data_IF_101558570203
#
_entry.id   IF_101558570203
#
_cell.length_a   1.000
_cell.length_b   1.000
_cell.length_c   1.000
_cell.angle_alpha   90.00
_cell.angle_beta   90.00
_cell.angle_gamma   90.00
#
_symmetry.space_group_name_H-M   'P 1'
#
loop_
_entity.id
_entity.type
_entity.pdbx_description
1 polymer ?
#
# COMPACT_ATOMS: atom_id res chain seq x y z
N UNK A 1 -32.94 -24.47 -3.19
CA UNK A 1 -32.00 -24.11 -3.23
C UNK A 1 -31.74 -22.79 -3.87
N UNK A 2 -31.28 -21.55 -3.03
CA UNK A 2 -30.70 -20.26 -3.36
C UNK A 2 -29.19 -21.10 -4.18
N UNK A 3 -29.31 -19.94 -5.79
CA UNK A 3 -27.73 -20.29 -6.59
C UNK A 3 -27.25 -19.19 -6.05
N UNK A 4 -26.43 -19.33 -5.19
CA UNK A 4 -24.98 -18.70 -5.25
C UNK A 4 -24.98 -17.47 -6.36
N UNK A 5 -25.03 -16.26 -5.42
CA UNK A 5 -24.58 -15.06 -5.55
C UNK A 5 -23.88 -15.14 -4.80
N UNK A 6 -22.06 -15.08 -5.48
CA UNK A 6 -21.22 -14.74 -4.43
C UNK A 6 -21.54 -13.60 -3.88
N UNK A 7 -21.65 -13.73 -2.29
CA UNK A 7 -21.66 -12.55 -2.12
C UNK A 7 -20.94 -11.60 -1.78
N UNK A 8 -20.57 -10.82 -2.71
CA UNK A 8 -19.62 -9.98 -2.84
C UNK A 8 -19.12 -9.59 -1.27
N UNK A 9 -18.09 -9.32 -0.99
CA UNK A 9 -17.74 -9.28 0.62
C UNK A 9 -17.64 -7.80 1.00
N UNK A 10 -18.61 -7.16 1.93
CA UNK A 10 -18.97 -6.01 1.85
C UNK A 10 -17.72 -5.43 2.11
N UNK A 11 -17.82 -4.06 1.18
CA UNK A 11 -17.18 -2.61 1.06
C UNK A 11 -16.98 -2.51 2.37
N UNK A 12 -15.07 -2.28 2.86
CA UNK A 12 -14.61 -1.89 4.18
C UNK A 12 -15.07 -0.28 3.93
N UNK A 13 -15.17 -0.07 4.80
CA UNK A 13 -15.31 2.16 5.07
C UNK A 13 -14.86 2.30 6.26
N UNK A 14 -14.57 3.62 6.52
CA UNK A 14 -14.21 4.01 7.62
C UNK A 14 -15.24 3.92 8.84
N UNK A 15 -16.72 3.98 8.93
CA UNK A 15 -17.08 3.52 10.21
C UNK A 15 -17.01 1.68 10.30
N UNK A 16 -16.99 1.46 9.40
CA UNK A 16 -17.37 -0.34 9.66
C UNK A 16 -15.68 -0.80 10.44
N UNK A 17 -14.58 0.29 10.10
CA UNK A 17 -13.23 -0.36 10.87
C UNK A 17 -13.67 -0.15 12.66
N UNK A 18 -14.34 1.27 13.03
CA UNK A 18 -14.17 1.41 14.21
C UNK A 18 -15.51 0.75 14.85
N UNK A 19 -16.55 0.06 14.18
CA UNK A 19 -17.24 -0.58 14.46
C UNK A 19 -16.60 -2.70 14.84
N UNK A 20 -15.51 -2.63 13.87
CA UNK A 20 -14.14 -3.85 14.08
C UNK A 20 -13.68 -3.73 15.34
N UNK A 21 -13.48 -2.24 15.78
CA UNK A 21 -12.83 -2.49 16.98
C UNK A 21 -13.57 -2.70 18.20
N UNK A 22 -15.00 -2.25 18.28
CA UNK A 22 -16.10 -2.87 19.09
C UNK A 22 -16.25 -4.25 19.24
N UNK A 23 -16.61 -4.62 17.82
CA UNK A 23 -15.75 -6.40 17.81
C UNK A 23 -14.62 -7.12 18.32
N UNK A 24 -13.70 -6.41 18.71
CA UNK A 24 -12.47 -6.72 18.80
C UNK A 24 -12.04 -7.69 17.76
N UNK A 25 -12.43 -6.80 16.09
CA UNK A 25 -11.44 -7.89 15.31
C UNK A 25 -10.35 -7.71 14.79
N UNK A 26 -9.01 -8.34 14.45
CA UNK A 26 -8.29 -7.74 13.98
C UNK A 26 -8.02 -7.56 12.47
N UNK A 27 -7.50 -6.28 12.01
CA UNK A 27 -7.82 -6.36 10.93
C UNK A 27 -6.78 -6.38 9.88
N UNK A 28 -6.43 -5.89 8.49
CA UNK A 28 -5.13 -6.20 7.89
C UNK A 28 -5.10 -5.16 6.77
N UNK A 29 -4.24 -4.14 6.83
CA UNK A 29 -3.69 -2.85 6.01
C UNK A 29 -2.26 -3.11 5.27
N UNK A 30 -2.50 -3.24 4.24
CA UNK A 30 -1.28 -3.57 3.27
C UNK A 30 -1.35 -2.21 1.72
N UNK A 31 0.05 -1.85 1.54
CA UNK A 31 0.48 -0.44 0.64
C UNK A 31 0.38 -1.70 -0.89
N UNK A 32 -0.42 -0.30 -2.10
CA UNK A 32 -0.36 -0.81 -3.06
C UNK A 32 -0.09 0.09 -3.84
N UNK A 33 0.77 -0.13 -4.87
CA UNK A 33 0.66 1.34 -5.75
C UNK A 33 0.38 0.90 -7.35
N UNK A 34 -0.52 -0.04 -7.87
CA UNK A 34 -0.53 -0.54 -9.16
C UNK A 34 -1.39 -1.27 -9.28
N UNK A 35 -2.19 -1.58 -10.56
CA UNK A 35 -3.23 -1.93 -10.40
C UNK A 35 -3.14 -3.82 -10.54
N UNK A 36 -2.23 -4.60 -10.89
CA UNK A 36 -2.31 -5.79 -10.37
C UNK A 36 -2.23 -6.19 -9.15
N UNK A 37 -1.24 -5.80 -8.36
CA UNK A 37 -1.03 -5.92 -6.89
C UNK A 37 -2.26 -5.63 -6.14
N UNK A 38 -3.04 -4.23 -6.23
CA UNK A 38 -4.07 -4.12 -6.22
C UNK A 38 -5.15 -4.92 -6.13
N UNK A 39 -5.46 -5.54 -7.29
CA UNK A 39 -6.12 -6.75 -7.64
C UNK A 39 -5.98 -7.84 -6.55
N UNK A 40 -4.82 -7.95 -6.13
CA UNK A 40 -4.47 -9.43 -5.58
C UNK A 40 -4.17 -9.46 -4.34
N UNK A 41 -4.36 -7.98 -3.66
CA UNK A 41 -4.12 -8.21 -2.62
C UNK A 41 -5.50 -7.78 -1.91
N UNK A 42 -6.18 -7.10 -2.52
CA UNK A 42 -8.27 -6.67 -2.25
C UNK A 42 -8.44 -8.58 -2.23
N UNK A 43 -8.38 -9.09 -3.57
CA UNK A 43 -9.05 -10.18 -3.75
C UNK A 43 -8.32 -11.51 -2.40
N UNK A 44 -6.85 -11.46 -1.90
CA UNK A 44 -6.36 -11.52 -0.26
C UNK A 44 -7.43 -11.82 0.27
N UNK A 45 -8.05 -10.75 0.60
CA UNK A 45 -8.58 -10.30 1.66
C UNK A 45 -8.30 -9.37 2.72
N UNK A 46 -7.35 -8.47 2.02
CA UNK A 46 -7.28 -6.94 2.88
C UNK A 46 -7.96 -6.10 3.08
N UNK A 47 -8.44 -5.38 4.06
CA UNK A 47 -9.12 -4.44 4.45
C UNK A 47 -9.03 -3.26 4.20
N UNK A 48 -7.89 -2.97 4.29
CA UNK A 48 -7.46 -1.39 3.82
C UNK A 48 -6.29 -1.56 2.95
N UNK A 49 -6.46 -1.41 1.94
CA UNK A 49 -5.07 -0.51 0.67
C UNK A 49 -4.74 0.77 0.89
N UNK A 50 -3.17 0.85 1.53
CA UNK A 50 -2.69 2.37 1.37
C UNK A 50 -1.93 2.57 0.21
N UNK A 51 -2.14 3.29 -0.59
CA UNK A 51 -1.23 4.52 -1.35
C UNK A 51 -0.23 5.51 -0.70
N UNK A 52 0.59 4.85 -0.23
CA UNK A 52 1.32 5.65 0.64
C UNK A 52 2.51 6.08 -0.13
N UNK A 53 2.76 7.47 0.56
CA UNK A 53 4.05 8.11 0.42
C UNK A 53 5.70 6.91 0.13
N UNK A 54 5.67 5.59 0.68
CA UNK A 54 6.77 4.71 0.72
C UNK A 54 6.77 4.47 -0.69
N UNK A 55 5.86 4.50 -1.43
CA UNK A 55 6.28 4.39 -2.72
C UNK A 55 7.20 5.33 -3.51
N UNK A 56 7.98 6.22 -3.01
CA UNK A 56 8.85 7.35 -3.25
C UNK A 56 10.07 6.47 -3.08
N UNK A 57 10.34 5.29 -2.48
CA UNK A 57 11.37 4.54 -1.76
C UNK A 57 11.21 3.04 -2.63
N UNK A 58 10.17 2.51 -2.60
CA UNK A 58 10.19 1.41 -3.12
C UNK A 58 9.48 0.95 -4.79
N UNK A 59 8.95 1.95 -5.22
CA UNK A 59 8.72 2.09 -6.20
C UNK A 59 9.68 3.18 -7.49
N UNK A 60 9.78 4.08 -6.96
CA UNK A 60 10.23 5.19 -7.64
C UNK A 60 12.06 5.37 -7.20
N UNK A 61 12.56 4.52 -6.31
CA UNK A 61 14.15 4.74 -6.44
C UNK A 61 14.55 5.97 -5.49
N UNK A 62 13.51 6.51 -4.32
CA UNK A 62 14.21 8.14 -3.94
C UNK A 62 14.39 7.54 -2.87
N UNK A 63 15.45 8.30 -2.09
CA UNK A 63 16.43 7.81 -0.95
C UNK A 63 15.26 8.23 0.28
N UNK A 64 14.43 9.13 0.20
CA UNK A 64 12.95 9.25 0.79
C UNK A 64 11.92 9.50 0.53
N UNK A 65 11.14 10.02 1.32
CA UNK A 65 9.68 10.46 1.04
C UNK A 65 9.37 11.40 0.40
N UNK A 66 10.15 12.83 0.91
CA UNK A 66 10.01 14.34 0.65
C UNK A 66 10.00 14.23 -0.50
N UNK A 67 10.50 13.99 -1.71
CA UNK A 67 10.78 14.16 -3.11
C UNK A 67 9.40 13.94 -3.61
N UNK A 68 8.44 12.96 -2.97
CA UNK A 68 7.13 12.34 -3.78
C UNK A 68 5.84 13.79 -3.75
N UNK A 69 5.77 13.84 -4.98
CA UNK A 69 4.51 15.20 -5.61
C UNK A 69 3.28 14.44 -5.31
N UNK A 70 2.10 15.26 -4.79
CA UNK A 70 1.02 14.68 -5.39
C UNK A 70 0.90 14.08 -6.43
N UNK A 71 1.48 14.49 -7.48
CA UNK A 71 0.91 14.00 -9.18
C UNK A 71 0.96 12.52 -8.86
N UNK A 72 2.28 12.49 -8.67
CA UNK A 72 2.84 10.84 -8.05
C UNK A 72 1.56 9.93 -7.59
N UNK A 73 1.35 10.38 -6.41
CA UNK A 73 0.32 9.64 -5.45
C UNK A 73 -0.75 9.88 -6.26
N UNK A 74 -1.51 10.31 -6.86
CA UNK A 74 -2.49 10.61 -7.59
C UNK A 74 -2.23 9.45 -8.89
N UNK A 75 -1.71 9.57 -9.67
CA UNK A 75 -1.51 8.39 -10.67
C UNK A 75 -1.17 7.27 -9.99
N UNK A 76 -0.52 6.88 -8.50
CA UNK A 76 -0.61 5.60 -8.24
C UNK A 76 -2.32 5.06 -7.75
N UNK A 77 -2.46 6.02 -6.91
CA UNK A 77 -4.30 5.84 -6.55
C UNK A 77 -5.33 5.60 -7.40
N UNK A 78 -5.32 6.54 -8.83
CA UNK A 78 -5.88 6.02 -9.96
C UNK A 78 -5.42 4.54 -10.31
N UNK A 79 -4.44 3.96 -10.17
CA UNK A 79 -4.28 2.62 -10.73
C UNK A 79 -4.68 1.41 -9.45
N UNK A 80 -4.44 1.89 -8.50
CA UNK A 80 -4.57 1.07 -7.61
C UNK A 80 -6.38 1.05 -7.77
N UNK A 81 -7.32 2.18 -7.61
CA UNK A 81 -8.82 2.31 -7.90
C UNK A 81 -9.22 1.10 -8.57
N UNK A 82 -8.37 1.29 -9.93
CA UNK A 82 -9.24 -0.05 -10.93
C UNK A 82 -9.16 -1.24 -10.44
N UNK A 83 -8.30 -1.81 -9.60
CA UNK A 83 -8.12 -3.14 -9.06
C UNK A 83 -8.80 -3.67 -7.26
N UNK A 84 -9.16 -2.52 -6.65
CA UNK A 84 -9.56 -2.34 -5.56
C UNK A 84 -11.53 -2.68 -5.63
N UNK A 85 -12.06 -3.49 -4.88
CA UNK A 85 -13.27 -3.58 -5.13
C UNK A 85 -14.18 -3.59 -3.57
N UNK A 86 -13.16 -4.30 -2.47
CA UNK A 86 -13.94 -4.42 -1.31
C UNK A 86 -12.85 -3.59 -0.13
N UNK A 87 -11.18 -3.30 -0.35
CA UNK A 87 -10.81 -3.16 0.84
C UNK A 87 -11.00 -1.15 0.76
N UNK A 88 -10.60 -0.49 2.23
CA UNK A 88 -10.97 0.43 2.38
C UNK A 88 -9.56 1.22 1.19
N UNK A 89 -9.70 2.35 0.40
CA UNK A 89 -8.53 2.98 -0.55
C UNK A 89 -8.12 4.58 0.18
N UNK A 90 -7.03 4.04 1.07
CA UNK A 90 -6.52 5.74 1.44
C UNK A 90 -5.48 5.73 0.87
N UNK A 91 -5.45 6.89 0.53
CA UNK A 91 -4.02 7.82 0.16
C UNK A 91 -3.45 8.92 0.94
N UNK A 92 -2.22 8.86 0.75
CA UNK A 92 -1.42 9.64 1.30
C UNK A 92 -1.50 11.07 0.47
N UNK A 93 -1.47 12.16 1.98
CA UNK A 93 -1.07 13.34 1.29
C UNK A 93 0.26 13.69 2.00
N UNK A 94 1.16 13.47 0.06
CA UNK A 94 2.62 13.44 0.52
C UNK A 94 2.94 15.21 0.93
N UNK A 95 4.11 14.96 1.59
CA UNK A 95 4.99 16.18 1.65
C UNK A 95 5.01 17.83 1.12
N UNK A 96 4.66 18.45 1.93
CA UNK A 96 4.15 20.00 1.21
C UNK A 96 2.72 20.15 1.02
N UNK A 97 2.25 18.86 0.53
CA UNK A 97 0.85 18.78 0.42
C UNK A 97 0.15 19.05 1.40
N UNK A 98 0.02 19.23 2.17
CA UNK A 98 -0.91 19.80 3.56
C UNK A 98 -0.32 20.79 4.50
N UNK A 99 1.20 21.46 3.89
CA UNK A 99 1.52 22.13 4.68
C UNK A 99 1.51 24.12 4.66
N UNK A 100 1.33 24.01 3.46
CA UNK A 100 1.12 25.37 2.92
C UNK A 100 -0.02 25.70 3.24
N UNK A 101 -1.52 25.58 3.14
CA UNK A 101 -2.32 25.76 4.08
C UNK A 101 -3.60 24.98 4.13
N UNK A 102 -4.63 25.13 4.92
CA UNK A 102 -6.02 24.87 5.15
C UNK A 102 -6.35 24.31 3.87
N UNK A 103 -7.16 25.83 3.47
CA UNK A 103 -7.74 25.75 1.76
C UNK A 103 -6.64 24.91 0.59
N UNK A 104 -5.49 24.95 0.65
CA UNK A 104 -4.25 24.37 -0.11
C UNK A 104 -4.64 22.34 0.33
N UNK A 105 -4.85 21.94 1.40
CA UNK A 105 -4.56 20.80 2.11
C UNK A 105 -5.88 20.27 1.60
N UNK A 106 -6.61 21.28 1.83
CA UNK A 106 -8.67 20.53 1.58
C UNK A 106 -8.72 20.66 -0.14
N UNK A 107 -7.81 21.48 -0.90
CA UNK A 107 -8.05 21.37 -2.55
C UNK A 107 -6.91 19.68 -2.79
N UNK A 108 -6.22 19.92 -2.34
CA UNK A 108 -4.99 18.77 -2.20
C UNK A 108 -5.72 17.51 -1.91
N UNK A 109 -6.37 17.18 -0.97
CA UNK A 109 -7.16 15.96 -0.31
C UNK A 109 -8.76 15.62 -1.39
N UNK A 110 -9.50 16.80 -1.72
CA UNK A 110 -10.38 16.59 -2.38
C UNK A 110 -9.97 15.94 -4.05
N UNK A 111 -8.41 16.27 -4.22
CA UNK A 111 -8.28 16.16 -5.53
C UNK A 111 -7.89 14.11 -5.71
N UNK A 112 -7.16 13.91 -3.94
CA UNK A 112 -7.19 12.58 -4.02
C UNK A 112 -8.24 11.77 -4.20
N UNK A 113 -9.56 12.35 -3.57
CA UNK A 113 -10.75 11.60 -3.37
C UNK A 113 -10.98 11.48 -4.83
N UNK A 114 -11.35 13.18 -5.48
CA UNK A 114 -12.01 12.81 -6.71
C UNK A 114 -11.57 12.57 -8.08
N UNK A 115 -10.41 12.95 -7.88
CA UNK A 115 -9.55 12.20 -9.02
C UNK A 115 -8.77 11.09 -9.50
N UNK A 116 -8.29 10.68 -7.61
CA UNK A 116 -7.81 9.50 -7.37
C UNK A 116 -8.61 8.18 -7.08
N UNK A 117 -9.79 8.51 -6.71
CA UNK A 117 -10.69 7.42 -6.27
C UNK A 117 -10.33 6.89 -4.74
N UNK A 118 -9.77 7.36 -4.10
CA UNK A 118 -9.49 7.32 -2.82
C UNK A 118 -10.88 7.30 -2.14
N UNK A 119 -10.68 6.75 -1.03
CA UNK A 119 -11.92 6.88 0.04
C UNK A 119 -11.80 7.56 1.41
N UNK A 120 -10.57 7.98 1.64
CA UNK A 120 -10.44 8.38 2.70
C UNK A 120 -8.40 9.26 2.52
N UNK A 121 -8.15 9.95 3.31
CA UNK A 121 -6.64 10.60 3.23
C UNK A 121 -5.57 10.28 4.72
N UNK A 122 -4.28 10.23 4.42
CA UNK A 122 -3.89 9.99 5.51
C UNK A 122 -2.76 10.61 5.59
N UNK A 123 -2.78 11.29 6.88
CA UNK A 123 -1.52 12.54 6.79
C UNK A 123 -0.86 12.75 8.27
N UNK A 124 0.39 12.92 8.17
CA UNK A 124 1.17 13.10 9.37
C UNK A 124 1.10 14.51 10.13
N UNK A 125 1.15 13.88 11.51
CA UNK A 125 1.70 14.46 12.78
C UNK A 125 0.33 14.71 13.61
N UNK A 126 0.86 14.81 14.76
CA UNK A 126 -0.14 14.86 16.29
C UNK A 126 -0.52 16.54 16.46
N UNK A 127 -1.06 16.79 17.48
CA UNK A 127 -1.66 18.17 17.88
C UNK A 127 -1.33 19.27 16.86
N UNK A 128 -0.38 18.96 16.33
CA UNK A 128 -0.07 20.34 15.11
C UNK A 128 -0.73 20.56 13.95
N UNK A 129 -1.11 19.06 13.66
CA UNK A 129 -2.24 18.85 12.55
C UNK A 129 -3.89 18.84 12.76
N UNK A 130 -4.08 18.80 14.25
CA UNK A 130 -5.25 18.38 14.43
C UNK A 130 -5.90 19.67 14.22
N UNK A 131 -6.05 21.21 13.88
CA UNK A 131 -6.97 21.93 13.62
C UNK A 131 -7.28 21.62 11.75
N UNK A 132 -6.48 20.92 11.20
CA UNK A 132 -6.63 20.89 9.96
C UNK A 132 -7.06 19.36 9.79
N UNK A 133 -7.08 18.27 10.87
CA UNK A 133 -7.94 17.39 10.61
C UNK A 133 -9.26 17.79 10.58
N UNK A 134 -9.25 18.69 11.36
CA UNK A 134 -10.80 18.80 11.83
C UNK A 134 -11.33 19.36 10.88
N UNK A 135 -10.67 20.41 10.19
CA UNK A 135 -11.10 21.11 8.74
C UNK A 135 -11.33 20.21 7.40
N UNK A 136 -10.55 19.21 7.71
CA UNK A 136 -10.93 17.94 6.35
C UNK A 136 -11.92 17.39 6.60
N UNK A 137 -12.26 17.17 7.69
CA UNK A 137 -13.24 15.80 8.34
C UNK A 137 -14.63 17.16 8.17
N UNK A 138 -14.68 18.42 8.55
CA UNK A 138 -15.75 19.37 8.38
C UNK A 138 -16.12 19.56 7.25
N UNK A 139 -15.25 19.32 6.03
CA UNK A 139 -14.99 19.13 4.54
C UNK A 139 -15.35 17.78 4.00
N UNK A 140 -16.32 16.66 4.81
CA UNK A 140 -16.84 15.68 4.58
C UNK A 140 -15.58 14.42 3.69
N UNK A 141 -14.49 15.26 4.40
CA UNK A 141 -12.95 14.16 3.85
C UNK A 141 -12.46 13.46 5.05
N UNK A 142 -12.78 11.89 5.96
CA UNK A 142 -12.70 10.82 5.89
C UNK A 142 -11.08 11.02 6.07
N UNK A 143 -10.29 11.52 7.56
CA UNK A 143 -8.55 11.28 7.68
C UNK A 143 -8.30 10.03 8.58
N UNK A 144 -7.54 9.79 8.01
CA UNK A 144 -6.44 8.64 8.98
C UNK A 144 -5.46 9.56 9.52
N UNK A 145 -5.24 9.68 10.70
CA UNK A 145 -4.06 10.11 11.55
C UNK A 145 -2.80 8.97 11.15
N UNK A 146 -1.72 10.07 11.50
CA UNK A 146 -0.44 9.49 11.50
C UNK A 146 0.57 9.89 12.67
N UNK A 147 1.32 9.16 13.97
CA UNK A 147 1.83 9.93 14.81
C UNK A 147 3.23 8.76 15.28
N UNK A 148 3.68 8.99 16.17
CA UNK A 148 5.48 8.37 16.29
C UNK A 148 5.96 8.81 15.65
N UNK A 149 6.97 7.46 14.69
CA UNK A 149 7.77 8.15 13.85
C UNK A 149 6.80 9.06 12.40
N UNK A 150 7.27 10.26 11.89
CA UNK A 150 6.05 10.33 10.88
C UNK A 150 7.50 11.04 9.63
N UNK A 151 7.78 9.69 8.76
CA UNK A 151 8.89 9.93 7.71
C UNK A 151 9.07 11.17 6.93
N UNK A 152 7.68 12.06 6.24
CA UNK A 152 7.92 13.33 5.92
C UNK A 152 8.94 13.62 7.09
N UNK A 153 8.69 13.72 8.10
CA UNK A 153 9.83 14.79 9.23
C UNK A 153 11.19 14.06 9.39
N UNK A 154 11.77 13.67 8.29
CA UNK A 154 12.92 12.99 8.32
C UNK A 154 13.84 13.97 8.46
N UNK A 155 13.79 14.73 8.19
CA UNK A 155 15.28 16.12 7.90
C UNK A 155 15.07 16.73 9.96
N UNK A 156 13.81 17.40 10.08
CA UNK A 156 13.73 17.54 11.63
C UNK A 156 14.00 16.60 12.34
N UNK A 157 13.95 14.98 12.06
CA UNK A 157 14.16 13.95 13.08
C UNK A 157 15.42 13.53 13.18
N UNK A 158 16.20 13.79 11.90
CA UNK A 158 17.31 13.25 12.13
C UNK A 158 17.54 11.59 11.47
N UNK A 159 16.55 11.39 10.85
CA UNK A 159 16.62 9.84 10.83
C UNK A 159 15.84 8.83 10.85
N UNK A 160 15.39 7.79 10.56
CA UNK A 160 14.47 6.76 11.48
C UNK A 160 14.53 6.31 12.40
N UNK A 161 14.30 7.03 13.78
CA UNK A 161 14.42 6.16 15.17
C UNK A 161 12.96 5.98 16.20
N UNK A 162 13.08 5.12 16.73
CA UNK A 162 11.80 4.93 17.83
C UNK A 162 11.56 5.74 18.25
N UNK A 163 10.13 6.30 18.80
CA UNK A 163 9.59 7.55 19.51
C UNK A 163 8.93 6.97 20.98
N UNK A 164 8.87 8.02 21.87
CA UNK A 164 8.28 7.62 22.93
C UNK A 164 9.16 6.89 23.99
N UNK A 165 10.76 7.07 23.84
CA UNK A 165 11.63 6.53 24.53
C UNK A 165 11.45 7.27 26.21
N UNK A 166 10.63 8.30 26.05
CA UNK A 166 11.41 8.61 27.32
C UNK A 166 9.43 8.84 27.84
N UNK A 167 9.01 9.28 29.34
CA UNK A 167 7.68 9.00 29.80
C UNK A 167 6.68 10.32 29.23
N UNK A 168 7.97 11.34 29.15
CA UNK A 168 7.47 12.75 28.52
C UNK A 168 7.11 12.64 26.85
N UNK A 169 8.16 11.42 26.21
CA UNK A 169 7.61 11.60 24.86
C UNK A 169 6.57 10.98 24.81
N UNK A 170 6.34 9.49 25.32
CA UNK A 170 5.29 8.57 25.34
C UNK A 170 3.92 9.50 26.00
N UNK A 171 3.92 10.21 26.58
CA UNK A 171 2.70 10.94 27.38
C UNK A 171 2.64 12.06 25.72
N UNK A 172 3.15 12.69 25.22
CA UNK A 172 2.93 13.58 23.84
C UNK A 172 2.52 12.67 22.93
N UNK A 173 2.66 11.31 22.58
CA UNK A 173 1.88 10.82 21.79
C UNK A 173 0.45 10.13 22.07
N UNK A 174 0.44 9.68 24.05
CA UNK A 174 -0.87 9.60 23.69
C UNK A 174 -1.50 10.95 23.92
N UNK A 175 -1.40 11.34 23.96
CA UNK A 175 -2.67 13.06 24.06
C UNK A 175 -2.75 13.25 22.88
N UNK A 176 -1.52 13.06 21.96
CA UNK A 176 -1.61 13.73 20.35
C UNK A 176 -2.79 12.88 20.19
N UNK A 177 -2.57 11.26 20.43
CA UNK A 177 -3.54 10.63 19.90
C UNK A 177 -5.49 10.99 19.83
N UNK A 178 -5.05 11.77 21.33
CA UNK A 178 -6.66 11.76 21.84
C UNK A 178 -7.26 12.93 21.09
N UNK A 179 -6.26 13.69 21.16
CA UNK A 179 -6.32 15.12 20.44
C UNK A 179 -6.82 15.06 18.54
N UNK A 180 -5.94 13.95 18.18
CA UNK A 180 -6.62 13.61 16.92
C UNK A 180 -7.81 12.77 16.68
N UNK A 181 -8.25 11.97 17.66
CA UNK A 181 -9.59 11.54 17.98
C UNK A 181 -10.70 12.70 17.84
N UNK A 182 -10.45 13.92 18.94
CA UNK A 182 -11.40 14.83 19.13
C UNK A 182 -11.54 15.99 17.93
N UNK A 183 -10.48 15.63 17.23
CA UNK A 183 -10.53 16.12 15.93
C UNK A 183 -11.06 15.49 14.51
N UNK A 184 -11.61 14.31 14.98
CA UNK A 184 -12.21 13.51 14.08
C UNK A 184 -11.52 12.57 13.26
N UNK A 185 -10.57 12.45 13.53
CA UNK A 185 -9.69 11.60 12.44
C UNK A 185 -10.54 9.86 12.69
N UNK A 186 -11.42 9.03 12.09
CA UNK A 186 -11.17 7.68 12.13
C UNK A 186 -10.58 6.43 12.73
N UNK A 187 -9.39 6.85 12.21
CA UNK A 187 -8.23 5.77 12.73
C UNK A 187 -6.85 6.15 13.14
N UNK A 188 -5.41 6.02 13.30
CA UNK A 188 -4.27 6.68 13.27
C UNK A 188 -3.72 5.24 13.46
N UNK A 189 -2.50 5.72 12.78
CA UNK A 189 -1.27 4.64 12.69
C UNK A 189 -0.17 5.07 13.46
N UNK A 190 0.26 4.45 14.44
CA UNK A 190 1.60 3.96 15.26
C UNK A 190 2.65 3.78 14.20
N UNK A 191 3.48 4.43 14.20
CA UNK A 191 5.19 3.92 13.50
C UNK A 191 6.23 4.12 14.61
N UNK A 192 7.05 3.10 14.64
CA UNK A 192 7.88 2.96 15.49
C UNK A 192 7.79 3.24 17.14
N UNK A 193 6.79 3.39 17.76
CA UNK A 193 6.21 3.26 19.19
C UNK A 193 6.59 2.00 20.15
N UNK A 194 7.32 1.72 21.02
CA UNK A 194 7.26 0.89 22.15
C UNK A 194 5.70 0.49 22.33
N UNK A 195 6.04 -1.10 22.35
CA UNK A 195 4.68 -1.87 22.06
C UNK A 195 3.59 -1.28 23.53
N UNK A 196 4.33 -1.21 24.31
CA UNK A 196 3.68 -0.61 25.98
C UNK A 196 2.87 0.69 25.83
N UNK A 197 3.58 1.30 24.91
CA UNK A 197 2.88 3.16 24.61
C UNK A 197 1.76 2.77 23.49
N UNK A 198 2.09 1.81 22.48
CA UNK A 198 0.72 1.81 21.42
C UNK A 198 -0.18 1.24 22.41
N UNK A 199 0.19 -0.25 23.36
CA UNK A 199 -1.24 -0.96 23.66
C UNK A 199 -2.09 0.73 24.54
N UNK A 200 -1.37 1.19 25.35
CA UNK A 200 -1.77 2.32 26.34
C UNK A 200 -2.71 3.70 24.97
N UNK A 201 -1.84 3.33 23.59
CA UNK A 201 -2.81 4.39 23.15
C UNK A 201 -3.92 3.96 22.69
N UNK A 202 -3.77 2.30 21.88
CA UNK A 202 -4.35 1.95 21.96
C UNK A 202 -6.34 1.48 22.51
N UNK A 203 -6.08 1.78 23.63
CA UNK A 203 -7.25 1.05 24.85
C UNK A 203 -7.72 2.79 25.43
N UNK A 204 -7.08 3.61 25.15
CA UNK A 204 -7.53 5.24 25.33
C UNK A 204 -7.99 6.14 24.95
N UNK A 205 -8.21 5.33 23.02
CA UNK A 205 -8.74 5.98 22.04
C UNK A 205 -10.26 4.89 21.68
N UNK A 206 -11.44 5.65 21.22
CA UNK A 206 -12.26 4.66 20.66
C UNK A 206 -12.41 4.53 19.06
N UNK A 207 -11.53 5.01 18.31
CA UNK A 207 -10.81 4.88 16.97
C UNK A 207 -9.96 3.73 16.80
N UNK A 208 -10.07 3.00 15.74
CA UNK A 208 -8.94 2.33 15.54
C UNK A 208 -7.60 2.47 15.30
N UNK A 209 -6.52 1.71 16.06
CA UNK A 209 -5.21 1.83 15.75
C UNK A 209 -4.43 1.14 14.45
N UNK A 210 -3.38 1.56 14.06
CA UNK A 210 -2.98 0.93 13.33
C UNK A 210 -1.03 1.07 13.28
N UNK A 211 -0.63 -0.22 13.49
CA UNK A 211 0.57 -0.66 13.87
C UNK A 211 1.70 -0.84 12.76
N UNK A 212 2.58 -0.28 12.71
CA UNK A 212 3.85 -0.73 12.12
C UNK A 212 5.14 -0.69 12.80
N UNK A 213 5.45 -1.47 13.58
CA UNK A 213 6.67 -2.11 14.39
C UNK A 213 6.11 -0.68 15.37
N UNK A 214 4.79 -1.00 15.94
CA UNK A 214 4.16 -0.71 17.12
C UNK A 214 4.19 -1.73 18.01
N UNK A 215 4.33 -3.03 17.88
CA UNK A 215 3.78 -4.16 18.42
C UNK A 215 2.68 -4.63 18.17
N UNK A 216 2.07 -5.72 18.61
CA UNK A 216 1.08 -6.39 18.49
C UNK A 216 -0.57 -6.54 18.98
N UNK A 217 -0.21 -4.63 20.07
CA UNK A 217 -1.63 -4.23 20.46
C UNK A 217 -2.23 -4.04 19.93
N UNK A 218 -2.07 -3.14 18.72
CA UNK A 218 -2.75 -2.38 17.55
C UNK A 218 -3.69 -3.09 17.23
N UNK A 219 -4.80 -2.65 16.66
CA UNK A 219 -6.81 -3.02 16.32
C UNK A 219 -5.73 -3.37 14.54
N UNK A 220 -5.51 -3.03 14.14
CA UNK A 220 -4.78 -3.09 12.67
C UNK A 220 -3.49 -3.49 12.54
N UNK A 221 -2.88 -4.16 11.66
CA UNK A 221 -1.24 -4.23 11.21
C UNK A 221 -1.33 -3.55 9.76
N UNK A 222 -0.24 -2.63 9.48
CA UNK A 222 0.22 -2.58 8.46
C UNK A 222 1.58 -2.54 8.07
N UNK A 223 2.33 -3.09 6.93
CA UNK A 223 3.36 -3.02 6.31
C UNK A 223 3.07 -2.37 4.56
N UNK A 224 4.44 -2.07 4.28
CA UNK A 224 4.83 -2.11 3.05
C UNK A 224 5.02 -3.31 2.28
N UNK A 225 4.16 -3.70 1.85
CA UNK A 225 3.55 -4.69 0.51
C UNK A 225 5.08 -5.61 -0.02
N UNK A 226 6.00 -4.29 -0.54
CA UNK A 226 7.39 -4.78 -0.93
C UNK A 226 8.36 -5.64 0.09
N UNK A 227 8.32 -4.78 0.73
CA UNK A 227 8.89 -5.30 1.97
C UNK A 227 8.34 -6.56 2.74
N UNK A 228 6.82 -7.11 3.05
CA UNK A 228 6.20 -8.41 2.55
C UNK A 228 6.84 -9.27 1.97
N UNK A 229 7.16 -8.76 0.33
CA UNK A 229 6.86 -9.70 -0.17
C UNK A 229 8.41 -10.06 -0.81
N UNK A 230 9.58 -9.53 -0.12
CA UNK A 230 11.12 -9.40 -0.59
C UNK A 230 11.44 -8.60 -2.09
N UNK A 231 10.58 -7.61 -2.15
CA UNK A 231 11.10 -6.64 -3.70
C UNK A 231 12.04 -5.20 -3.06
N UNK A 232 11.91 -5.46 -1.40
CA UNK A 232 13.07 -4.14 -1.14
C UNK A 232 13.92 -4.41 -0.87
N UNK A 233 15.15 -3.53 -1.20
CA UNK A 233 16.31 -3.84 -1.78
C UNK A 233 16.80 -3.29 -0.25
N UNK A 234 17.78 -3.64 0.23
CA UNK A 234 18.68 -3.25 1.42
C UNK A 234 18.32 -4.12 3.03
N UNK A 235 18.74 -3.24 4.30
CA UNK A 235 18.44 -3.94 5.37
C UNK A 235 17.22 -3.89 5.31
N UNK A 236 16.26 -4.64 5.39
CA UNK A 236 14.89 -4.84 6.34
C UNK A 236 14.96 -4.04 7.76
N UNK A 237 13.25 -3.27 8.39
CA UNK A 237 13.68 -2.90 9.27
C UNK A 237 13.43 -3.85 9.79
N UNK A 238 13.76 -4.06 11.66
CA UNK A 238 13.40 -5.34 12.36
C UNK A 238 11.85 -5.60 12.84
N UNK A 239 10.69 -4.65 12.29
CA UNK A 239 9.49 -4.94 12.02
C UNK A 239 8.94 -5.74 11.79
N UNK A 240 9.92 -5.96 10.33
CA UNK A 240 9.29 -6.53 8.98
C UNK A 240 9.34 -8.08 9.28
N UNK A 241 8.29 -8.41 9.13
CA UNK A 241 8.06 -10.36 8.08
C UNK A 241 8.54 -10.64 7.16
N UNK A 242 8.99 -10.96 6.51
CA UNK A 242 8.86 -11.64 5.21
C UNK A 242 8.51 -12.83 4.49
N UNK A 243 7.19 -12.85 4.06
CA UNK A 243 6.65 -13.76 3.99
C UNK A 243 6.82 -14.60 2.23
N UNK A 244 7.30 -13.78 1.56
CA UNK A 244 8.06 -14.26 0.46
C UNK A 244 9.63 -13.53 -0.21
N UNK A 245 10.33 -14.66 -0.95
CA UNK A 245 11.22 -13.63 -1.58
C UNK A 245 11.25 -13.65 -2.83
N UNK A 246 10.39 -12.55 -3.59
CA UNK A 246 10.06 -11.82 -5.13
C UNK A 246 11.45 -11.84 -5.94
N UNK A 247 12.16 -10.97 -5.05
CA UNK A 247 13.43 -10.97 -5.84
C UNK A 247 14.45 -12.18 -6.36
N UNK A 248 14.72 -12.84 -5.32
CA UNK A 248 15.25 -14.40 -6.02
C UNK A 248 14.46 -14.64 -6.44
N UNK A 249 13.00 -15.47 -6.78
CA UNK A 249 12.20 -15.31 -8.03
C UNK A 249 11.80 -15.05 -9.18
N UNK A 250 12.21 -13.69 -9.28
CA UNK A 250 12.39 -12.74 -10.43
C UNK A 250 13.44 -13.08 -10.92
N UNK A 251 14.72 -13.16 -10.05
CA UNK A 251 16.00 -13.17 -10.53
C UNK A 251 16.32 -14.68 -11.31
N UNK A 252 15.94 -15.54 -10.66
CA UNK A 252 16.33 -16.99 -11.15
C UNK A 252 15.35 -16.91 -12.52
N UNK A 253 14.26 -16.71 -12.46
CA UNK A 253 13.25 -16.52 -13.90
C UNK A 253 13.79 -15.87 -15.17
N UNK A 254 14.36 -14.34 -14.44
CA UNK A 254 14.81 -13.71 -15.80
C UNK A 254 16.04 -14.43 -15.94
N UNK A 255 16.75 -14.78 -15.68
CA UNK A 255 18.43 -14.98 -15.87
C UNK A 255 18.33 -16.47 -16.15
N UNK A 256 17.11 -17.51 -16.28
CA UNK A 256 16.78 -18.72 -16.99
C UNK A 256 15.76 -18.01 -18.09
N UNK A 257 15.44 -17.57 -18.21
CA UNK A 257 14.75 -17.15 -19.83
C UNK A 257 16.13 -16.34 -20.73
N UNK A 258 17.22 -15.45 -20.10
CA UNK A 258 18.05 -15.07 -20.99
C UNK A 258 19.12 -16.12 -20.97
N UNK A 259 19.46 -16.60 -20.15
CA UNK A 259 20.29 -18.28 -20.84
C UNK A 259 19.75 -19.17 -21.69
N UNK A 260 18.29 -19.47 -22.13
CA UNK A 260 17.32 -20.21 -22.81
C UNK A 260 17.67 -19.38 -24.35
N UNK A 261 18.03 -17.59 -24.27
CA UNK A 261 17.88 -16.95 -25.23
C UNK A 261 19.59 -17.10 -25.64
N UNK A 262 20.53 -17.06 -24.98
CA UNK A 262 21.56 -17.44 -25.29
C UNK A 262 21.92 -18.33 -26.11
N UNK A 263 21.51 -19.07 -25.27
CA UNK A 263 21.51 -20.96 -25.55
C UNK A 263 20.77 -21.58 -26.96
N UNK A 264 19.82 -20.33 -27.69
CA UNK A 264 18.91 -20.57 -28.37
C UNK A 264 17.91 -21.43 -28.09
N UNK A 265 17.78 -22.21 -26.54
CA UNK A 265 16.53 -22.66 -26.68
C UNK A 265 15.38 -22.25 -26.70
N UNK A 266 15.20 -20.44 -26.80
CA UNK A 266 14.46 -19.85 -27.14
C UNK A 266 14.23 -18.91 -27.54
N UNK A 267 13.05 -18.57 -28.89
CA UNK A 267 12.21 -19.55 -29.03
C UNK A 267 12.33 -20.73 -29.46
N UNK A 268 11.81 -21.87 -28.73
CA UNK A 268 11.43 -23.35 -29.69
C UNK A 268 10.82 -23.07 -30.90
N UNK A 269 10.70 -24.05 -31.72
CA UNK A 269 9.26 -24.47 -32.71
C UNK A 269 8.04 -24.17 -32.63
N UNK A 270 8.11 -24.16 -31.21
CA UNK A 270 6.10 -25.09 -30.71
C UNK A 270 6.34 -22.75 -30.07
N UNK A 271 7.37 -22.37 -30.10
CA UNK A 271 6.79 -20.70 -29.35
C UNK A 271 6.89 -19.78 -30.60
N UNK A 272 6.84 -20.23 -31.49
CA UNK A 272 7.34 -19.98 -32.94
C UNK A 272 6.56 -20.28 -34.59
N UNK A 273 6.03 -18.92 -35.13
CA UNK A 273 5.22 -19.33 -36.06
C UNK A 273 5.36 -19.76 -37.50
N UNK A 274 5.01 -20.80 -38.36
CA UNK A 274 5.40 -21.11 -39.39
C UNK A 274 4.98 -20.61 -40.70
N UNK A 275 5.96 -20.41 -41.72
CA UNK A 275 5.16 -19.75 -42.90
C UNK A 275 3.76 -20.78 -43.54
N UNK A 276 2.86 -19.89 -43.60
CA UNK A 276 1.99 -21.06 -44.54
C UNK A 276 2.42 -21.41 -46.33
N UNK A 277 2.24 -22.80 -46.51
CA UNK A 277 3.02 -23.44 -47.62
C UNK A 277 3.08 -22.82 -48.93
N UNK A 278 1.67 -22.02 -48.99
CA UNK A 278 1.56 -21.30 -50.16
C UNK A 278 2.42 -20.21 -50.48
N UNK A 279 2.37 -19.33 -49.24
CA UNK A 279 3.27 -18.01 -49.06
C UNK A 279 4.89 -18.55 -49.31
N UNK A 280 5.56 -19.76 -48.39
CA UNK A 280 6.83 -20.22 -48.62
C UNK A 280 7.02 -20.22 -50.46
N UNK A 281 6.04 -21.16 -51.24
CA UNK A 281 6.15 -21.79 -52.67
C UNK A 281 6.53 -20.18 -53.04
N UNK A 282 5.55 -19.32 -53.22
CA UNK A 282 6.02 -17.92 -53.93
C UNK A 282 7.25 -17.08 -53.62
N UNK A 283 7.40 -17.37 -52.07
CA UNK A 283 9.02 -16.86 -52.01
C UNK A 283 10.12 -17.49 -52.41
N UNK A 284 9.84 -18.97 -52.45
CA UNK A 284 11.07 -19.65 -52.99
C UNK A 284 11.87 -19.68 -51.61
N UNK A 285 11.37 -19.96 -50.08
CA UNK A 285 11.21 -20.45 -49.02
C UNK A 285 10.97 -21.84 -48.82
N UNK A 286 12.56 -22.56 -48.51
CA UNK A 286 12.18 -23.83 -47.78
C UNK A 286 11.68 -24.05 -46.83
N UNK A 287 10.45 -24.80 -46.64
CA UNK A 287 9.87 -24.93 -44.95
C UNK A 287 10.36 -26.19 -44.30
N UNK A 288 10.96 -25.78 -43.32
CA UNK A 288 11.50 -26.87 -42.45
C UNK A 288 9.89 -27.50 -41.55
N UNK A 289 9.34 -28.86 -42.00
CA UNK A 289 8.41 -29.33 -41.54
C UNK A 289 7.89 -28.91 -40.16
N UNK A 290 7.20 -28.18 -39.64
CA UNK A 290 6.82 -28.04 -38.56
C UNK A 290 6.41 -29.61 -37.44
N UNK A 291 6.65 -29.90 -36.91
CA UNK A 291 7.44 -31.21 -35.58
C UNK A 291 5.61 -30.79 -35.54
N UNK A 292 5.02 -31.76 -35.71
CA UNK A 292 3.68 -32.26 -35.29
C UNK A 292 3.34 -31.98 -33.91
N UNK A 293 3.10 -31.10 -33.85
CA UNK A 293 1.79 -31.01 -32.22
C UNK A 293 1.48 -31.87 -32.15
N UNK A 294 1.88 -33.25 -32.01
CA UNK A 294 0.38 -34.54 -30.93
C UNK A 294 0.08 -33.17 -30.09
N UNK A 295 -1.46 -32.92 -30.68
CA UNK A 295 -2.13 -32.60 -29.88
C UNK A 295 -2.71 -34.14 -29.02
N UNK A 296 -2.12 -34.24 -28.15
CA UNK A 296 -2.75 -35.19 -27.33
C UNK A 296 -4.22 -35.16 -26.97
N UNK A 297 -5.24 -35.39 -27.59
CA UNK A 297 -6.59 -35.83 -27.18
C UNK A 297 -7.04 -36.90 -26.43
N UNK A 298 -6.59 -37.43 -25.40
CA UNK A 298 -7.14 -37.94 -24.28
C UNK A 298 -8.09 -36.85 -23.15
#
# INVERSE_FOLDING_TARGET
MAYLKPQRPEKVTAPSLRASKERNERLVCLTAYDYPMARIVDEAGTDIILVGDSVGNVVLGYGNTVPVSLEEILRHTRAVRRGVQRALLVSDMPYGSYHTGADDAVRNALRLIKEGGAEAVKLEGGRSRAPLVKRLVDEEIPVMGHIGLTPQSVNKLGGFRVQGKTAQAARAIIDDARILEEAGAFSIVLELVPREIAKLVTESISIPTIGIGAGPHCDIQVLVLHDLLGLSFGKLPRFVRQYANLHATMTDAISRFAEDVRTGAYPSGAESYGLPAEAAAELNIETTPAKDAEVERS
#
